data_IF_032680445765
#
_entry.id   IF_032680445765
#
_cell.length_a   1.000
_cell.length_b   1.000
_cell.length_c   1.000
_cell.angle_alpha   90.00
_cell.angle_beta   90.00
_cell.angle_gamma   90.00
#
_symmetry.space_group_name_H-M   'P 1'
#
loop_
_entity.id
_entity.type
_entity.pdbx_description
1 polymer ?
#
# COMPACT_ATOMS: atom_id res chain seq x y z
N UNK A 1 -0.50 -21.51 3.61
CA UNK A 1 0.63 -21.27 2.97
C UNK A 1 0.35 -21.72 1.58
N UNK A 2 0.11 -20.82 0.85
CA UNK A 2 0.51 -21.24 -0.80
C UNK A 2 1.59 -22.44 -1.13
N UNK A 3 1.00 -23.55 -1.99
CA UNK A 3 1.60 -24.10 -2.38
C UNK A 3 2.85 -23.72 -3.18
N UNK A 4 4.08 -24.00 -3.36
CA UNK A 4 4.50 -23.34 -3.94
C UNK A 4 5.12 -24.24 -5.06
N UNK A 5 4.99 -24.24 -6.19
CA UNK A 5 4.57 -24.88 -7.42
C UNK A 5 6.18 -25.14 -7.72
N UNK A 6 7.08 -26.02 -7.85
CA UNK A 6 8.25 -26.12 -8.00
C UNK A 6 7.82 -26.90 -9.52
N UNK A 7 8.25 -26.12 -10.79
CA UNK A 7 7.92 -26.83 -12.22
C UNK A 7 9.08 -27.42 -12.54
N UNK A 8 10.64 -27.73 -11.25
CA UNK A 8 11.33 -28.38 -11.72
C UNK A 8 11.13 -29.38 -10.57
N UNK A 9 11.48 -30.74 -11.24
CA UNK A 9 11.61 -31.82 -10.64
C UNK A 9 13.08 -31.95 -9.86
N UNK A 10 12.61 -31.26 -8.65
CA UNK A 10 14.13 -31.65 -7.62
C UNK A 10 15.13 -32.25 -7.31
N UNK A 11 14.71 -33.53 -7.79
CA UNK A 11 15.02 -34.94 -7.55
C UNK A 11 14.94 -34.88 -5.54
N UNK A 12 14.81 -36.62 -5.41
CA UNK A 12 14.90 -36.57 -3.43
C UNK A 12 15.98 -35.76 -2.83
N UNK A 13 17.25 -36.00 -3.41
CA UNK A 13 18.44 -35.36 -2.91
C UNK A 13 18.93 -33.96 -2.79
N UNK A 14 17.99 -33.07 -3.47
CA UNK A 14 17.25 -31.53 -3.71
C UNK A 14 16.64 -30.94 -2.73
N UNK A 15 15.88 -31.70 -2.43
CA UNK A 15 14.99 -31.29 -1.29
C UNK A 15 15.72 -31.47 0.14
N UNK A 16 16.07 -30.94 1.15
CA UNK A 16 16.61 -31.18 2.29
C UNK A 16 15.70 -31.92 3.10
N UNK A 17 16.21 -33.07 3.25
CA UNK A 17 15.95 -34.77 3.84
C UNK A 17 14.66 -34.59 4.02
N UNK A 18 13.92 -34.92 3.60
CA UNK A 18 12.34 -35.83 3.97
C UNK A 18 11.70 -34.31 4.44
N UNK A 19 10.52 -34.17 3.89
CA UNK A 19 10.04 -32.87 4.69
C UNK A 19 9.58 -32.69 6.37
N UNK A 20 9.36 -34.09 6.99
CA UNK A 20 9.57 -34.37 8.33
C UNK A 20 10.49 -33.21 9.25
N UNK A 21 11.77 -33.48 8.91
CA UNK A 21 12.84 -32.80 9.48
C UNK A 21 13.15 -31.16 9.17
N UNK A 22 11.94 -30.59 7.97
CA UNK A 22 12.30 -29.14 7.78
C UNK A 22 11.42 -28.32 8.86
N UNK A 23 11.91 -27.94 9.80
CA UNK A 23 11.95 -27.13 11.06
C UNK A 23 11.33 -25.61 10.80
N UNK A 24 11.80 -25.28 9.65
CA UNK A 24 12.67 -23.79 9.00
C UNK A 24 11.65 -23.85 7.89
N UNK A 25 10.28 -23.64 7.61
CA UNK A 25 10.28 -23.34 5.74
C UNK A 25 10.64 -22.06 5.36
N UNK A 26 10.83 -21.39 5.79
CA UNK A 26 11.29 -19.90 5.32
C UNK A 26 12.96 -20.25 4.77
N UNK A 27 13.74 -20.90 5.37
CA UNK A 27 14.99 -21.52 4.86
C UNK A 27 14.62 -22.49 3.33
N UNK A 28 13.74 -23.12 3.29
CA UNK A 28 13.30 -23.91 2.25
C UNK A 28 13.31 -22.83 0.86
N UNK A 29 12.41 -22.07 1.38
CA UNK A 29 11.52 -21.10 0.27
C UNK A 29 13.02 -20.27 0.16
N UNK A 30 13.85 -19.41 0.73
CA UNK A 30 14.91 -18.62 0.54
C UNK A 30 16.31 -19.31 0.00
N UNK A 31 16.42 -21.17 0.27
CA UNK A 31 16.98 -21.93 -0.86
C UNK A 31 16.44 -21.75 -2.13
N UNK A 32 15.31 -22.14 -2.35
CA UNK A 32 14.98 -22.66 -3.95
C UNK A 32 14.79 -21.32 -4.79
N UNK A 33 15.12 -20.18 -3.87
CA UNK A 33 14.72 -18.67 -5.02
C UNK A 33 16.30 -18.73 -4.77
N UNK A 34 17.41 -18.36 -4.17
CA UNK A 34 18.53 -18.68 -4.23
C UNK A 34 19.31 -19.35 -5.57
N UNK A 35 18.66 -21.36 -5.80
CA UNK A 35 18.96 -21.82 -6.78
C UNK A 35 18.18 -21.35 -8.25
N UNK A 36 17.04 -20.41 -8.36
CA UNK A 36 16.87 -19.77 -9.46
C UNK A 36 17.12 -18.41 -9.87
N UNK A 37 18.36 -18.25 -9.06
CA UNK A 37 19.00 -16.69 -8.66
C UNK A 37 17.59 -15.34 -8.56
N UNK A 38 16.77 -15.71 -7.71
CA UNK A 38 15.76 -14.56 -7.17
C UNK A 38 16.27 -14.11 -6.17
N UNK A 39 16.51 -12.81 -6.05
CA UNK A 39 16.76 -12.15 -4.77
C UNK A 39 15.57 -11.50 -4.27
N UNK A 40 15.80 -12.25 -2.81
CA UNK A 40 15.11 -11.64 -1.79
C UNK A 40 15.18 -10.75 -1.24
N UNK A 41 14.33 -9.55 -1.26
CA UNK A 41 14.77 -8.53 -0.28
C UNK A 41 13.52 -8.63 0.80
N UNK A 42 14.13 -8.85 2.02
CA UNK A 42 13.29 -9.08 3.73
C UNK A 42 13.73 -7.24 3.95
N UNK A 43 12.26 -6.86 4.40
CA UNK A 43 12.40 -5.73 5.01
C UNK A 43 12.03 -6.11 6.50
N UNK A 44 12.65 -5.85 7.36
CA UNK A 44 12.07 -5.89 9.24
C UNK A 44 11.95 -4.55 9.69
N UNK A 45 10.31 -4.69 9.77
CA UNK A 45 10.09 -3.75 10.16
C UNK A 45 9.77 -4.04 11.80
N UNK A 46 10.10 -2.92 12.74
CA UNK A 46 9.95 -2.97 14.20
C UNK A 46 8.62 -3.25 15.14
N UNK A 47 7.71 -3.96 14.64
CA UNK A 47 5.94 -3.78 15.05
C UNK A 47 5.73 -5.11 15.87
N UNK A 48 4.63 -4.90 16.59
CA UNK A 48 4.09 -6.01 17.46
C UNK A 48 3.73 -7.17 16.71
N UNK A 49 2.95 -7.00 15.48
CA UNK A 49 2.55 -8.15 15.04
C UNK A 49 3.19 -8.46 13.75
N UNK A 50 3.02 -9.68 13.52
CA UNK A 50 3.75 -10.32 11.78
C UNK A 50 3.36 -9.06 10.86
N UNK A 51 4.37 -8.92 9.72
CA UNK A 51 4.34 -7.91 8.54
C UNK A 51 4.57 -9.31 7.54
N UNK A 52 3.61 -9.67 6.69
CA UNK A 52 3.78 -10.09 5.43
C UNK A 52 2.86 -10.17 4.66
N UNK A 53 2.62 -10.06 2.91
CA UNK A 53 1.87 -10.21 2.18
C UNK A 53 0.95 -11.79 2.38
N UNK A 54 1.03 -12.39 3.38
CA UNK A 54 -0.05 -13.66 3.31
C UNK A 54 -0.98 -13.01 4.13
N UNK A 55 -1.04 -11.74 4.83
CA UNK A 55 -2.29 -11.14 5.62
C UNK A 55 -2.80 -10.42 4.33
N UNK A 56 -2.76 -10.46 3.16
CA UNK A 56 -4.01 -9.93 2.66
C UNK A 56 -5.02 -10.27 2.42
N UNK A 57 -6.09 -9.83 2.36
CA UNK A 57 -7.23 -10.35 2.32
C UNK A 57 -7.72 -10.81 4.06
N UNK A 58 -7.46 -10.23 4.49
CA UNK A 58 -7.66 -10.97 6.13
C UNK A 58 -8.94 -10.36 6.47
N UNK A 59 -10.21 -10.93 6.69
CA UNK A 59 -10.93 -10.16 7.47
C UNK A 59 -11.59 -10.23 8.42
N UNK A 60 -11.70 -8.99 8.70
CA UNK A 60 -11.73 -8.60 10.81
C UNK A 60 -13.45 -8.64 10.29
N UNK A 61 -13.95 -9.46 10.68
CA UNK A 61 -15.39 -9.33 11.55
C UNK A 61 -15.67 -8.32 12.63
N UNK A 62 -16.73 -7.79 12.92
CA UNK A 62 -17.75 -6.70 13.38
C UNK A 62 -16.81 -6.96 15.03
N UNK A 63 -17.33 -8.78 15.41
CA UNK A 63 -17.53 -8.73 16.66
C UNK A 63 -16.01 -9.24 17.08
N UNK A 64 -14.87 -9.14 16.49
CA UNK A 64 -12.91 -9.79 16.27
C UNK A 64 -12.76 -8.43 16.25
N UNK A 65 -13.33 -6.68 15.37
CA UNK A 65 -12.57 -5.84 15.83
C UNK A 65 -12.77 -5.21 17.45
N UNK A 66 -11.25 -4.57 17.62
CA UNK A 66 -11.15 -3.47 18.75
C UNK A 66 -11.36 -2.26 17.97
N UNK A 67 -11.17 -1.52 16.98
CA UNK A 67 -11.82 -0.10 16.45
C UNK A 67 -12.48 -0.42 14.58
N UNK A 68 -12.65 0.41 14.17
CA UNK A 68 -13.06 0.74 12.45
C UNK A 68 -12.77 1.88 12.44
N UNK A 69 -12.11 2.43 11.46
CA UNK A 69 -11.90 3.84 11.20
C UNK A 69 -12.85 3.83 9.92
N UNK A 70 -13.76 4.29 9.36
CA UNK A 70 -14.59 4.25 8.15
C UNK A 70 -15.47 5.47 7.62
N UNK A 71 -15.25 5.98 6.15
CA UNK A 71 -15.93 7.12 6.03
C UNK A 71 -17.54 6.59 5.90
N UNK A 72 -18.72 5.71 6.31
CA UNK A 72 -19.61 5.48 6.66
C UNK A 72 -20.05 6.10 7.93
N UNK A 73 -19.18 6.45 8.80
CA UNK A 73 -19.23 7.16 10.03
C UNK A 73 -18.95 8.24 10.45
N UNK A 74 -17.63 8.53 10.05
CA UNK A 74 -17.18 9.43 10.01
C UNK A 74 -15.80 10.25 9.13
N UNK A 75 -15.28 10.82 8.67
CA UNK A 75 -14.19 11.34 8.07
C UNK A 75 -12.88 10.91 7.73
N UNK A 76 -12.92 10.21 6.54
CA UNK A 76 -11.67 9.45 6.81
C UNK A 76 -10.71 10.51 5.48
N UNK A 77 -9.73 9.96 5.25
CA UNK A 77 -8.98 10.33 4.40
C UNK A 77 -7.53 9.45 4.01
N UNK A 78 -6.57 9.80 3.22
CA UNK A 78 -4.99 8.71 2.95
C UNK A 78 -4.70 9.78 1.88
N UNK A 79 -3.40 10.61 2.24
CA UNK A 79 -3.05 11.91 1.03
C UNK A 79 -1.46 11.66 1.11
N UNK A 80 -0.86 11.29 0.73
CA UNK A 80 0.20 11.86 0.00
C UNK A 80 0.61 12.89 -0.81
N UNK A 81 1.44 13.76 0.26
CA UNK A 81 1.39 14.91 -0.98
C UNK A 81 2.72 15.58 -0.99
N UNK A 82 3.74 15.48 -2.28
CA UNK A 82 5.04 16.35 -2.42
C UNK A 82 4.97 17.80 -1.85
N UNK A 83 6.27 18.13 -0.99
CA UNK A 83 6.98 19.03 0.02
C UNK A 83 8.16 19.63 -0.86
N UNK A 84 8.18 20.79 0.25
CA UNK A 84 9.93 20.95 0.12
C UNK A 84 10.71 20.39 1.03
N UNK A 85 11.87 19.78 0.52
CA UNK A 85 13.14 19.37 1.92
C UNK A 85 13.08 19.73 3.29
N UNK A 86 13.06 21.12 2.81
CA UNK A 86 13.06 22.56 4.28
C UNK A 86 12.26 22.31 5.03
N UNK A 87 10.51 21.76 4.40
CA UNK A 87 9.41 21.65 5.04
C UNK A 87 8.82 20.56 5.96
N UNK A 88 10.01 19.38 5.94
CA UNK A 88 9.34 18.31 6.44
C UNK A 88 11.31 18.02 7.14
N UNK A 89 10.87 16.90 8.42
CA UNK A 89 11.88 16.34 9.31
C UNK A 89 11.32 14.66 8.60
N UNK A 90 12.63 14.14 8.28
CA UNK A 90 12.63 13.01 8.06
C UNK A 90 12.46 11.83 9.22
N UNK A 91 11.93 10.87 8.73
CA UNK A 91 11.27 10.39 9.99
C UNK A 91 10.27 10.76 10.90
N UNK A 92 9.65 11.85 11.04
CA UNK A 92 8.74 12.33 12.15
C UNK A 92 7.63 11.78 11.58
N UNK A 93 7.25 11.42 12.80
CA UNK A 93 5.72 10.60 12.75
C UNK A 93 5.11 11.43 13.88
N UNK A 94 4.04 12.09 13.78
CA UNK A 94 3.09 12.48 14.87
C UNK A 94 1.74 12.04 14.93
N UNK A 95 1.38 11.25 16.28
CA UNK A 95 -0.28 11.01 16.22
C UNK A 95 -0.71 12.01 16.70
N UNK A 96 -2.08 12.43 16.40
CA UNK A 96 -2.86 13.60 16.40
C UNK A 96 -4.24 13.00 16.94
N UNK A 97 -4.40 13.35 18.43
CA UNK A 97 -5.72 12.94 18.45
C UNK A 97 -6.16 11.64 19.63
N UNK A 98 -6.51 10.90 19.59
CA UNK A 98 -6.75 9.45 20.11
C UNK A 98 -5.86 8.13 19.60
N UNK A 99 -4.91 7.74 20.00
CA UNK A 99 -4.52 6.32 19.58
C UNK A 99 -5.37 5.13 20.24
N UNK A 100 -5.09 4.20 19.64
CA UNK A 100 -5.71 2.59 19.65
C UNK A 100 -6.75 2.64 20.94
N UNK A 101 -5.59 2.40 22.45
CA UNK A 101 -5.71 2.73 23.28
C UNK A 101 -6.78 3.49 24.15
N UNK A 102 -6.82 4.58 23.82
CA UNK A 102 -8.02 5.29 24.14
C UNK A 102 -9.29 5.67 23.20
N UNK A 103 -9.43 4.32 22.11
CA UNK A 103 -10.77 4.28 21.62
C UNK A 103 -11.76 3.24 22.35
N UNK A 104 -12.62 3.47 22.27
CA UNK A 104 -14.14 2.66 22.66
C UNK A 104 -13.97 1.68 21.64
N UNK A 105 -13.85 0.19 22.36
CA UNK A 105 -13.94 -0.53 21.81
C UNK A 105 -15.27 -1.06 20.93
N UNK A 106 -15.26 -1.86 19.99
CA UNK A 106 -16.19 -2.11 18.43
C UNK A 106 -16.85 -0.51 18.23
N UNK A 107 -16.06 0.66 18.25
CA UNK A 107 -16.63 1.89 17.48
C UNK A 107 -16.23 2.46 16.48
N UNK A 108 -16.98 3.30 15.78
CA UNK A 108 -15.69 3.70 14.77
C UNK A 108 -15.56 5.32 14.52
N UNK A 109 -14.38 5.63 14.01
CA UNK A 109 -13.84 6.57 14.02
C UNK A 109 -13.76 7.58 13.07
N UNK A 110 -13.04 8.81 13.23
CA UNK A 110 -12.13 9.00 12.16
C UNK A 110 -10.96 8.89 11.96
N UNK A 111 -10.43 8.91 10.85
CA UNK A 111 -8.85 8.81 10.45
C UNK A 111 -8.27 9.55 9.30
N UNK A 112 -6.95 10.33 9.72
CA UNK A 112 -6.50 10.81 7.92
C UNK A 112 -5.14 9.99 8.80
N UNK A 113 -4.30 9.63 7.18
CA UNK A 113 -3.24 8.79 6.88
C UNK A 113 -2.62 10.07 5.80
N UNK A 114 -1.84 10.81 6.35
CA UNK A 114 -1.32 12.25 6.29
C UNK A 114 0.04 12.15 5.87
N UNK A 115 1.02 12.20 4.47
CA UNK A 115 2.18 11.52 4.07
C UNK A 115 2.70 12.54 3.64
N UNK A 116 4.02 13.37 3.88
CA UNK A 116 4.51 14.40 2.83
C UNK A 116 5.72 13.68 2.81
N UNK A 117 5.89 14.16 1.60
CA UNK A 117 7.17 13.33 0.93
C UNK A 117 8.39 14.63 0.03
N UNK A 118 9.12 14.11 0.50
CA UNK A 118 10.30 14.99 -0.70
C UNK A 118 11.56 14.07 -1.10
N UNK A 119 11.63 14.67 -2.37
CA UNK A 119 12.81 14.35 -3.18
C UNK A 119 13.07 15.10 -4.74
N UNK A 120 14.63 15.09 -4.78
CA UNK A 120 14.54 15.37 -5.87
C UNK A 120 14.56 15.32 -7.28
N UNK A 121 13.85 13.84 -7.40
CA UNK A 121 13.04 13.12 -8.46
C UNK A 121 11.60 13.21 -7.96
N UNK A 122 11.46 13.51 -6.94
CA UNK A 122 9.99 13.64 -6.70
C UNK A 122 9.06 14.31 -7.28
N UNK A 123 7.76 13.91 -8.14
CA UNK A 123 6.88 14.29 -8.70
C UNK A 123 5.46 14.33 -8.40
N UNK A 124 4.43 15.47 -8.34
CA UNK A 124 3.12 15.21 -7.88
C UNK A 124 2.44 13.80 -8.54
N UNK A 125 2.92 13.78 -9.69
CA UNK A 125 2.11 12.15 -10.66
C UNK A 125 2.47 11.08 -9.58
N UNK A 126 3.40 10.57 -9.11
CA UNK A 126 4.08 9.78 -8.26
C UNK A 126 3.09 9.78 -6.69
N UNK A 127 2.34 10.66 -6.19
CA UNK A 127 1.90 10.75 -5.53
C UNK A 127 0.76 10.29 -5.13
N UNK A 128 -0.18 9.66 -6.32
CA UNK A 128 -1.28 8.58 -6.09
C UNK A 128 -0.59 7.16 -6.32
N UNK A 129 0.52 7.12 -6.74
CA UNK A 129 1.28 5.96 -6.54
C UNK A 129 1.77 5.17 -5.17
N UNK A 130 2.06 6.15 -4.94
CA UNK A 130 2.73 5.52 -3.40
C UNK A 130 1.26 5.63 -2.43
N UNK A 131 0.34 6.60 -2.99
CA UNK A 131 -0.91 6.80 -1.68
C UNK A 131 -1.56 5.51 -1.90
N UNK A 132 -1.52 4.69 -3.42
CA UNK A 132 -2.11 3.47 -3.63
C UNK A 132 -1.89 2.61 -2.50
N UNK A 133 -0.71 2.42 -2.25
CA UNK A 133 0.64 1.37 -1.54
C UNK A 133 -0.26 1.13 0.00
N UNK A 134 -0.55 1.95 0.38
CA UNK A 134 -1.03 2.64 1.66
C UNK A 134 -1.71 0.98 2.15
N UNK A 135 -3.09 1.04 0.89
CA UNK A 135 -3.86 -0.55 0.89
C UNK A 135 -3.05 -1.48 1.39
N UNK A 136 -2.23 -1.94 0.45
CA UNK A 136 -1.40 -2.95 0.28
C UNK A 136 -0.60 -2.85 1.67
N UNK A 137 0.36 -2.36 2.40
CA UNK A 137 0.50 -2.64 3.06
C UNK A 137 0.11 -2.34 4.41
N UNK A 138 -0.82 -1.82 4.65
CA UNK A 138 -1.79 -1.98 5.79
C UNK A 138 -2.35 -3.01 6.22
N UNK A 139 -3.07 -4.05 5.06
CA UNK A 139 -3.43 -5.36 4.88
C UNK A 139 -2.05 -6.28 4.81
N UNK A 140 -1.07 -5.86 5.08
CA UNK A 140 0.17 -6.86 5.22
C UNK A 140 0.28 -6.62 6.72
N UNK A 141 -0.20 -6.25 7.47
CA UNK A 141 0.28 -6.12 8.87
C UNK A 141 -1.21 -7.59 9.69
N UNK A 142 -1.08 -8.37 10.14
CA UNK A 142 -1.47 -8.91 11.05
C UNK A 142 -2.27 -8.39 11.60
N UNK A 143 -3.82 -9.11 11.43
CA UNK A 143 -5.23 -8.05 12.01
C UNK A 143 -5.40 -6.59 11.90
N UNK A 144 -4.91 -6.55 10.54
CA UNK A 144 -5.69 -4.93 10.29
C UNK A 144 -6.09 -5.92 8.92
N UNK A 145 -7.30 -4.83 9.06
CA UNK A 145 -8.20 -4.74 7.14
C UNK A 145 -8.16 -3.46 6.86
N UNK A 146 -7.83 -3.20 5.42
CA UNK A 146 -8.23 -2.08 5.20
C UNK A 146 -8.86 -2.28 3.64
N UNK A 147 -9.83 -1.60 3.25
CA UNK A 147 -10.76 -1.35 2.28
C UNK A 147 -10.95 0.23 1.79
N UNK A 148 -10.91 0.02 -0.14
CA UNK A 148 -11.29 1.15 -0.24
C UNK A 148 -9.88 2.22 -0.78
N UNK A 149 -10.12 3.71 -1.07
CA UNK A 149 -8.89 4.26 -1.48
C UNK A 149 -9.41 5.89 -1.28
N UNK A 150 -8.60 6.98 -0.72
CA UNK A 150 -8.69 7.98 -1.29
C UNK A 150 -9.24 8.46 0.73
N UNK A 151 -10.54 8.72 0.26
CA UNK A 151 -11.62 9.42 1.29
C UNK A 151 -12.93 8.36 1.62
N UNK A 152 -12.18 7.40 0.42
CA UNK A 152 -13.65 6.35 0.95
C UNK A 152 -13.46 4.50 1.16
N UNK A 153 -12.85 4.98 2.38
CA UNK A 153 -11.91 3.54 3.12
C UNK A 153 -12.61 2.90 4.50
N UNK A 154 -12.40 1.59 4.82
CA UNK A 154 -12.89 1.17 6.02
C UNK A 154 -11.28 0.26 6.76
N UNK A 155 -10.78 1.09 7.53
CA UNK A 155 -10.09 0.63 8.40
C UNK A 155 -10.04 -0.27 9.24
N UNK A 156 -10.11 -1.63 10.18
CA UNK A 156 -10.21 -2.71 11.06
C UNK A 156 -9.21 -3.07 11.59
N UNK A 157 -8.98 -2.78 12.99
CA UNK A 157 -7.87 -3.65 14.22
C UNK A 157 -8.32 -4.44 14.83
N UNK A 158 -8.13 -5.50 14.48
CA UNK A 158 -8.15 -6.90 15.46
C UNK A 158 -8.16 -6.55 16.79
N UNK A 159 -8.77 -7.32 17.71
CA UNK A 159 -8.33 -7.46 19.19
C UNK A 159 -7.16 -8.10 19.21
N UNK A 160 -7.10 -9.44 18.60
CA UNK A 160 -5.67 -9.75 19.22
C UNK A 160 -4.78 -8.89 18.45
N UNK A 161 -4.73 -8.34 17.64
CA UNK A 161 -3.69 -7.49 17.43
C UNK A 161 -3.19 -6.40 18.27
N UNK A 162 -4.28 -5.74 18.71
CA UNK A 162 -4.09 -4.30 19.83
C UNK A 162 -4.33 -5.74 20.58
N UNK A 163 -4.46 -6.94 21.38
CA UNK A 163 -3.40 -6.96 22.74
C UNK A 163 -1.90 -7.65 22.64
N UNK A 164 -1.66 -7.79 21.19
CA UNK A 164 -0.18 -7.87 20.80
C UNK A 164 0.74 -6.49 20.76
N UNK A 165 0.01 -6.01 21.37
CA UNK A 165 0.84 -4.40 21.13
C UNK A 165 0.30 -2.96 20.00
N UNK A 166 -0.15 -3.49 19.31
CA UNK A 166 -0.13 -2.84 17.88
C UNK A 166 -1.15 -1.40 18.16
N UNK A 167 -0.22 -0.31 18.15
CA UNK A 167 -0.73 1.20 17.86
C UNK A 167 -0.47 1.82 16.74
N UNK A 168 -0.97 2.75 16.72
CA UNK A 168 -1.02 3.93 15.34
C UNK A 168 0.77 4.20 14.93
N UNK A 169 0.93 4.19 16.13
CA UNK A 169 2.40 4.36 15.83
C UNK A 169 3.03 3.68 14.78
N UNK A 170 2.72 2.36 14.82
CA UNK A 170 3.20 1.03 14.14
C UNK A 170 2.21 1.17 12.96
N UNK A 171 1.60 1.55 12.65
CA UNK A 171 0.95 1.99 11.07
C UNK A 171 1.74 3.46 10.40
N UNK A 172 2.20 4.29 11.04
CA UNK A 172 3.44 4.57 10.47
C UNK A 172 4.14 4.79 10.31
N UNK A 173 4.90 3.63 11.23
CA UNK A 173 6.30 2.79 11.08
C UNK A 173 6.51 1.87 9.88
N UNK A 174 5.66 1.22 10.04
CA UNK A 174 5.31 0.53 8.14
C UNK A 174 4.97 1.48 7.13
N UNK A 175 4.39 2.55 7.13
CA UNK A 175 4.12 3.71 5.99
C UNK A 175 5.96 4.00 5.67
N UNK A 176 6.49 4.54 7.15
CA UNK A 176 7.82 5.06 6.46
C UNK A 176 8.65 3.81 6.10
N UNK A 177 8.55 3.14 6.77
CA UNK A 177 9.81 2.05 6.03
C UNK A 177 9.59 1.51 4.74
N UNK A 178 8.27 1.54 4.40
CA UNK A 178 7.67 0.66 3.09
C UNK A 178 8.16 1.62 1.94
N UNK A 179 7.43 3.02 1.90
CA UNK A 179 8.03 4.49 1.14
C UNK A 179 9.02 4.21 1.24
N UNK A 180 10.49 4.19 2.43
CA UNK A 180 11.75 4.39 1.90
C UNK A 180 12.23 3.27 1.35
N UNK A 181 11.56 1.86 1.24
CA UNK A 181 12.49 1.27 0.78
C UNK A 181 11.65 1.10 -0.55
N UNK A 182 10.47 0.77 -1.35
CA UNK A 182 9.86 0.73 -2.19
C UNK A 182 10.29 2.06 -3.34
N UNK A 183 10.70 3.06 -2.89
CA UNK A 183 10.39 4.62 -3.71
C UNK A 183 11.74 5.29 -2.96
N UNK A 184 12.83 4.78 -2.86
CA UNK A 184 14.07 5.38 -2.24
C UNK A 184 14.92 5.92 -3.63
N UNK A 185 14.47 5.89 -4.69
CA UNK A 185 14.95 6.20 -5.93
C UNK A 185 14.34 7.88 -6.07
N UNK A 186 13.14 7.80 -5.76
CA UNK A 186 12.23 9.12 -5.77
C UNK A 186 12.14 9.85 -4.53
N UNK A 187 12.25 9.49 -3.46
CA UNK A 187 12.12 10.00 -1.97
C UNK A 187 12.77 10.05 -0.98
N UNK A 188 13.65 11.30 -0.91
CA UNK A 188 14.73 11.16 0.28
C UNK A 188 14.52 11.49 1.47
N UNK A 189 12.96 12.08 1.58
CA UNK A 189 12.51 12.11 3.03
C UNK A 189 10.75 11.99 3.01
N UNK A 190 10.26 11.41 4.94
CA UNK A 190 9.33 11.46 4.58
C UNK A 190 8.78 11.53 5.88
N UNK A 191 8.01 12.47 6.15
CA UNK A 191 6.87 12.92 7.12
C UNK A 191 5.59 12.23 7.33
N UNK A 192 5.30 11.27 8.09
CA UNK A 192 3.98 11.13 8.27
C UNK A 192 3.15 11.03 9.99
N UNK A 193 2.03 11.57 9.60
CA UNK A 193 1.23 12.21 10.18
C UNK A 193 -0.53 11.14 10.18
N UNK A 194 -0.72 10.47 11.58
CA UNK A 194 -1.80 9.64 11.69
C UNK A 194 -2.43 10.23 12.57
N UNK A 195 -4.06 11.12 11.91
CA UNK A 195 -5.28 11.60 12.69
C UNK A 195 -6.29 10.85 12.75
N UNK A 196 -6.55 11.16 14.15
CA UNK A 196 -8.07 10.35 14.85
C UNK A 196 -9.00 11.69 15.66
N UNK A 197 -8.71 12.46 15.65
CA UNK A 197 -9.32 14.20 15.75
C UNK A 197 -10.12 14.35 14.97
N UNK A 198 -11.31 14.08 14.85
CA UNK A 198 -12.40 14.39 13.98
C UNK A 198 -12.34 15.62 13.38
N UNK A 199 -12.24 16.82 14.11
CA UNK A 199 -12.21 18.22 13.30
C UNK A 199 -10.89 18.17 12.58
N UNK A 200 -10.14 17.20 12.72
CA UNK A 200 -8.94 18.05 12.33
C UNK A 200 -8.76 17.10 10.91
N UNK A 201 -9.19 16.06 10.73
CA UNK A 201 -9.15 14.79 9.82
C UNK A 201 -10.10 15.85 8.59
N UNK A 202 -11.63 16.22 9.65
CA UNK A 202 -12.61 17.20 8.35
C UNK A 202 -11.30 18.59 7.71
N UNK A 203 -10.76 18.81 8.45
CA UNK A 203 -10.17 20.00 7.93
C UNK A 203 -9.21 19.33 6.90
N UNK A 204 -8.47 18.24 7.26
CA UNK A 204 -7.29 18.43 6.08
C UNK A 204 -8.25 17.13 5.02
N UNK A 205 -9.23 16.55 5.49
CA UNK A 205 -10.07 16.02 4.49
C UNK A 205 -10.47 17.33 3.37
N UNK A 206 -11.05 18.33 3.62
CA UNK A 206 -11.54 19.54 2.89
C UNK A 206 -10.34 20.62 2.27
N UNK A 207 -9.61 20.34 3.27
CA UNK A 207 -8.45 21.90 2.54
C UNK A 207 -7.65 21.36 1.66
N UNK A 208 -7.49 19.61 2.04
CA UNK A 208 -5.94 19.31 1.37
C UNK A 208 -6.62 17.95 0.84
N UNK A 209 -6.72 17.16 1.19
CA UNK A 209 -7.22 15.76 0.02
C UNK A 209 -8.23 16.35 -0.73
N UNK A 210 -9.80 16.70 -0.83
CA UNK A 210 -10.27 16.65 -1.91
C UNK A 210 -10.03 17.36 -2.97
N UNK A 211 -9.24 19.01 -2.72
CA UNK A 211 -9.02 19.78 -3.57
C UNK A 211 -7.75 19.03 -4.51
N UNK A 212 -6.86 17.63 -3.58
CA UNK A 212 -5.64 17.29 -4.51
C UNK A 212 -6.34 15.94 -5.39
N UNK A 213 -7.73 15.29 -5.04
CA UNK A 213 -8.11 14.41 -5.66
C UNK A 213 -8.75 14.85 -7.09
N UNK A 214 -9.49 16.05 -6.53
CA UNK A 214 -10.38 16.61 -7.56
C UNK A 214 -8.92 17.62 -8.89
N UNK A 215 -7.85 17.83 -8.49
CA UNK A 215 -6.93 18.06 -9.43
C UNK A 215 -6.42 17.10 -10.24
N UNK A 216 -6.61 15.90 -9.76
CA UNK A 216 -5.67 14.77 -10.29
C UNK A 216 -7.02 14.00 -11.51
N UNK A 217 -8.26 14.24 -10.55
CA UNK A 217 -8.78 13.62 -11.65
C UNK A 217 -9.38 14.63 -12.62
N UNK A 218 -9.54 16.28 -12.75
CA UNK A 218 -9.37 17.38 -13.40
C UNK A 218 -8.31 17.14 -14.93
N UNK A 219 -7.31 16.58 -14.57
CA UNK A 219 -6.04 16.22 -15.19
C UNK A 219 -6.22 14.95 -16.33
N UNK A 220 -7.03 14.09 -16.09
CA UNK A 220 -7.23 13.31 -16.25
C UNK A 220 -8.25 13.14 -17.24
N UNK A 221 -9.66 14.04 -16.66
CA UNK A 221 -10.39 14.39 -17.87
C UNK A 221 -10.29 14.99 -18.67
N UNK A 222 -9.21 15.73 -18.77
CA UNK A 222 -8.70 16.18 -20.01
C UNK A 222 -7.73 15.76 -21.31
N UNK A 223 -7.34 14.33 -21.00
CA UNK A 223 -7.01 13.27 -21.90
C UNK A 223 -7.88 12.41 -22.08
N UNK A 224 -7.38 12.42 -24.10
CA UNK A 224 -8.44 11.37 -24.86
C UNK A 224 -7.36 10.43 -25.38
N UNK A 225 -8.27 9.57 -25.81
CA UNK A 225 -7.46 8.49 -26.29
C UNK A 225 -6.60 8.59 -27.37
N UNK A 226 -7.09 10.10 -28.48
CA UNK A 226 -6.10 10.68 -29.66
C UNK A 226 -5.14 11.27 -29.08
N UNK A 227 -5.19 12.10 -27.84
CA UNK A 227 -3.95 13.29 -27.21
C UNK A 227 -2.54 11.96 -26.43
N UNK A 228 -2.69 11.13 -26.82
CA UNK A 228 -1.93 10.52 -26.29
C UNK A 228 -0.97 9.44 -27.47
N UNK A 229 0.34 9.37 -27.23
CA UNK A 229 0.93 8.44 -28.08
C UNK A 229 1.07 6.42 -27.72
N UNK A 230 0.77 6.72 -26.39
CA UNK A 230 1.00 5.39 -25.52
C UNK A 230 -0.14 4.89 -24.83
N UNK A 231 -0.18 3.85 -24.83
CA UNK A 231 -1.27 3.22 -23.59
C UNK A 231 -0.60 2.03 -22.70
N UNK A 232 -0.70 1.60 -21.37
CA UNK A 232 -0.28 1.43 -20.50
C UNK A 232 -1.00 -0.22 -20.28
N UNK A 233 -0.20 -1.17 -20.34
CA UNK A 233 -0.61 -2.72 -19.74
C UNK A 233 -0.75 -2.41 -17.75
N UNK A 234 -2.04 -3.19 -17.52
CA UNK A 234 -1.27 -3.12 -16.21
C UNK A 234 -1.75 -4.80 -15.64
N UNK A 235 -1.10 -5.39 -14.76
CA UNK A 235 -0.87 -6.51 -14.40
C UNK A 235 -1.02 -6.90 -12.92
N UNK A 236 -1.23 -5.67 -12.01
CA UNK A 236 -1.14 -5.94 -10.92
C UNK A 236 -2.03 -7.06 -10.04
N UNK A 237 -3.45 -7.52 -10.82
CA UNK A 237 -4.10 -8.65 -10.64
C UNK A 237 -3.64 -10.08 -10.97
N UNK A 238 -2.62 -10.09 -11.29
CA UNK A 238 -1.92 -11.69 -11.42
C UNK A 238 -1.75 -12.54 -10.78
N UNK A 239 -1.43 -11.48 -8.79
CA UNK A 239 -1.93 -12.44 -7.69
C UNK A 239 -3.10 -13.08 -8.17
N UNK A 240 -4.33 -12.86 -8.70
CA UNK A 240 -5.48 -13.26 -8.16
C UNK A 240 -5.45 -13.94 -9.41
N UNK A 241 -5.55 -13.15 -10.43
CA UNK A 241 -6.06 -13.62 -11.74
C UNK A 241 -4.74 -13.69 -12.85
N UNK A 242 -4.07 -15.09 -13.01
CA UNK A 242 -2.12 -15.19 -13.62
C UNK A 242 -2.40 -14.90 -15.11
N UNK A 243 -3.41 -14.52 -15.60
CA UNK A 243 -3.61 -14.15 -17.23
C UNK A 243 -4.10 -12.84 -17.13
N UNK A 244 -4.10 -12.25 -16.04
CA UNK A 244 -5.32 -11.13 -16.16
C UNK A 244 -4.33 -9.93 -16.36
N UNK A 245 -4.64 -9.10 -17.86
CA UNK A 245 -3.67 -7.89 -17.84
C UNK A 245 -4.79 -6.64 -18.49
N UNK A 246 -4.84 -5.54 -18.15
CA UNK A 246 -6.10 -4.69 -18.45
C UNK A 246 -4.63 -4.27 -19.67
N UNK A 247 -5.49 -3.32 -20.62
CA UNK A 247 -4.83 -2.26 -21.61
C UNK A 247 -5.44 -1.06 -20.78
N UNK A 248 -4.82 -0.01 -19.98
CA UNK A 248 -5.54 1.38 -19.46
C UNK A 248 -4.86 2.43 -20.34
N UNK A 249 -5.85 3.02 -21.01
CA UNK A 249 -5.84 4.40 -21.35
C UNK A 249 -6.63 5.83 -21.16
N UNK A 250 -6.30 6.97 -21.80
CA UNK A 250 -7.00 8.27 -20.82
C UNK A 250 -8.41 7.79 -20.52
N UNK A 251 -9.16 7.65 -21.49
CA UNK A 251 -10.51 7.08 -21.52
C UNK A 251 -10.99 5.72 -20.90
N UNK A 252 -9.96 5.00 -20.22
CA UNK A 252 -10.87 3.60 -19.80
C UNK A 252 -9.72 3.25 -18.90
N UNK A 253 -9.86 2.99 -17.67
CA UNK A 253 -9.23 2.43 -16.56
C UNK A 253 -8.90 1.53 -16.34
N UNK A 254 -8.21 0.62 -15.43
CA UNK A 254 -8.14 -0.68 -15.34
C UNK A 254 -9.49 -1.29 -14.58
N UNK A 255 -10.02 -2.03 -14.80
CA UNK A 255 -11.05 -2.98 -13.86
C UNK A 255 -11.23 -2.99 -12.93
N UNK A 256 -10.25 -2.59 -12.48
CA UNK A 256 -10.68 -2.14 -10.84
C UNK A 256 -10.78 -0.84 -10.16
N UNK A 257 -11.13 0.25 -11.48
CA UNK A 257 -11.54 1.64 -11.21
C UNK A 257 -10.10 2.59 -10.32
N UNK A 258 -9.34 1.57 -10.09
CA UNK A 258 -8.22 1.95 -9.23
C UNK A 258 -7.05 3.06 -9.84
N UNK A 259 -6.28 2.37 -11.30
CA UNK A 259 -5.45 2.61 -12.19
C UNK A 259 -6.60 3.34 -12.76
N UNK A 260 -5.71 4.45 -13.20
CA UNK A 260 -5.59 5.67 -14.33
C UNK A 260 -4.48 5.77 -15.58
N UNK A 261 -4.40 5.80 -16.60
CA UNK A 261 -3.72 5.90 -17.38
C UNK A 261 -2.27 6.97 -17.01
N UNK A 262 -2.40 8.09 -15.89
CA UNK A 262 -1.45 8.69 -15.45
C UNK A 262 -0.28 8.06 -14.56
N UNK A 263 -1.79 6.97 -14.06
CA UNK A 263 -1.43 5.91 -12.70
C UNK A 263 -0.36 5.06 -13.36
N UNK A 264 -0.91 4.72 -14.80
CA UNK A 264 0.23 3.71 -15.17
C UNK A 264 1.28 4.27 -16.31
N UNK A 265 1.52 5.12 -16.25
CA UNK A 265 2.65 5.95 -16.62
C UNK A 265 3.41 6.07 -15.38
N UNK A 266 3.04 7.05 -14.51
CA UNK A 266 3.93 7.22 -12.83
C UNK A 266 4.55 5.74 -13.37
N UNK A 267 3.27 4.61 -12.67
CA UNK A 267 4.34 3.31 -11.86
C UNK A 267 5.58 2.85 -12.94
N UNK A 268 5.28 3.30 -14.59
CA UNK A 268 6.44 2.67 -15.74
C UNK A 268 7.65 3.49 -15.64
N UNK A 269 7.48 4.43 -14.48
CA UNK A 269 8.60 5.64 -14.41
C UNK A 269 9.48 5.35 -12.76
N UNK A 270 8.60 4.86 -12.44
CA UNK A 270 9.08 4.61 -10.69
C UNK A 270 9.81 3.18 -11.35
N UNK A 271 8.84 2.61 -11.46
CA UNK A 271 9.32 1.08 -11.81
C UNK A 271 9.43 0.41 -13.40
N UNK A 272 10.50 0.92 -13.86
CA UNK A 272 10.56 0.25 -15.50
C UNK A 272 10.15 -1.12 -15.79
N UNK A 273 10.64 -2.18 -15.22
CA UNK A 273 10.36 -3.79 -14.84
C UNK A 273 8.87 -3.77 -14.34
N UNK A 274 8.12 -3.35 -13.66
CA UNK A 274 6.82 -3.26 -12.91
C UNK A 274 5.62 -3.28 -14.03
N UNK A 275 4.43 -3.46 -13.33
CA UNK A 275 3.49 -4.29 -13.71
C UNK A 275 2.97 -3.34 -15.24
N UNK A 276 3.63 -1.97 -14.82
CA UNK A 276 2.70 -1.09 -16.02
C UNK A 276 3.92 -1.01 -17.21
N UNK A 277 3.36 -1.41 -19.09
CA UNK A 277 4.22 -1.61 -19.82
C UNK A 277 3.74 -0.85 -20.66
N UNK A 278 4.04 0.44 -21.15
CA UNK A 278 4.34 0.68 -22.51
C UNK A 278 3.06 0.29 -23.76
N UNK A 279 2.30 0.07 -24.27
CA UNK A 279 1.84 -0.34 -25.93
C UNK A 279 1.82 0.65 -26.93
N UNK A 280 2.61 0.50 -28.13
CA UNK A 280 2.40 1.38 -28.97
C UNK A 280 1.13 1.65 -29.76
N UNK A 281 0.36 2.65 -30.01
CA UNK A 281 -1.04 3.07 -30.69
C UNK A 281 -0.65 2.37 -31.92
N UNK A 282 -1.18 1.56 -33.15
CA UNK A 282 -1.34 1.34 -34.17
C UNK A 282 -1.86 2.55 -35.04
#
# INVERSE_FOLDING_TARGET
>A
GFPVVVDVDLGENQVPGALESVTDHSMTVKKSLELRNIKIKVTEIAIPVAFASAFEGEVIRRGDMQVEFSSHKAPTCELVETVSADEIEDHKITIVGKDLDELEQGQTFALATYIKVAGAKMQSDFEPVIERKIHAWYNYMEGVMHTGQRNQIRVRVSKDAYEKGLRLKDFAEVLYVMIMDEFDIVVDKCEIEIVTDTEKVQEILETKAMPAYAARDERLETLTDESVDKFYTCTLCQSFAPSHCCVVTPERLGLCGAVSWLDAKATKELNPEGPCQPISKE
#
